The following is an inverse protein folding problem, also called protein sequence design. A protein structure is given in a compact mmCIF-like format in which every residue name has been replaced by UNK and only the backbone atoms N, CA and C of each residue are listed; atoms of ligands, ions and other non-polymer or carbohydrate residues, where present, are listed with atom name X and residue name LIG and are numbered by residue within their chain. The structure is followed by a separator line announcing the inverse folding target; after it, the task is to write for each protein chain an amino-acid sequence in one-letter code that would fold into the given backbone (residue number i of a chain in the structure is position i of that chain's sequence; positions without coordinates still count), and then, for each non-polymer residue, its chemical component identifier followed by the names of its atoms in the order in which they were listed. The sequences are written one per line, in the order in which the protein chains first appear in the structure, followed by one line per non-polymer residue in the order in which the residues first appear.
data_IF_995391346342
#
_entry.id   IF_995391346342
#
_cell.length_a   1.000
_cell.length_b   1.000
_cell.length_c   1.000
_cell.angle_alpha   90.00
_cell.angle_beta   90.00
_cell.angle_gamma   90.00
#
_symmetry.space_group_name_H-M   'P 1'
#
loop_
_entity.id
_entity.type
_entity.pdbx_description
1 polymer ?
#
# COMPACT_ATOMS: atom_id res chain seq x y z
N UNK A 1 -19.33 12.27 -6.16
CA UNK A 1 -19.79 13.77 -6.22
C UNK A 1 -20.37 14.49 -5.07
N UNK A 2 -21.37 13.60 -4.11
CA UNK A 2 -22.17 13.50 -3.16
C UNK A 2 -21.20 14.36 -2.07
N UNK A 3 -20.31 13.47 -1.85
CA UNK A 3 -19.65 13.42 -0.45
C UNK A 3 -18.56 14.63 -0.65
N UNK A 4 -18.31 15.53 -2.28
CA UNK A 4 -17.33 16.35 -2.44
C UNK A 4 -18.46 18.12 -2.50
N UNK A 5 -19.48 17.37 -2.88
CA UNK A 5 -20.48 18.41 -2.34
C UNK A 5 -20.64 18.87 -0.99
N UNK A 6 -21.13 18.29 -0.30
CA UNK A 6 -21.22 18.11 0.94
C UNK A 6 -19.94 18.62 2.11
N UNK A 7 -18.83 18.16 1.41
CA UNK A 7 -17.54 18.68 2.16
C UNK A 7 -17.19 20.10 1.88
N UNK A 8 -17.36 20.31 0.38
CA UNK A 8 -17.68 21.52 -0.24
C UNK A 8 -18.28 23.18 0.25
N UNK A 9 -19.18 22.48 1.35
CA UNK A 9 -19.99 23.63 2.01
C UNK A 9 -19.50 24.26 3.52
N UNK A 10 -18.34 23.14 3.59
CA UNK A 10 -17.48 23.67 5.37
C UNK A 10 -16.02 23.57 5.33
N UNK A 11 -15.45 23.72 3.89
CA UNK A 11 -13.96 23.57 3.26
C UNK A 11 -13.64 24.17 2.08
N UNK A 12 -12.64 25.41 2.42
CA UNK A 12 -11.85 26.04 0.80
C UNK A 12 -11.29 24.61 0.14
N UNK A 13 -10.79 23.72 0.68
CA UNK A 13 -9.59 22.78 0.46
C UNK A 13 -9.87 21.21 0.72
N UNK A 14 -10.08 20.31 -0.35
CA UNK A 14 -10.41 19.26 -0.12
C UNK A 14 -8.91 18.36 -0.50
N UNK A 15 -8.28 17.54 -0.01
CA UNK A 15 -6.91 16.69 0.05
C UNK A 15 -8.09 15.20 -0.21
N UNK A 16 -8.02 14.85 -1.77
CA UNK A 16 -8.37 13.65 -1.69
C UNK A 16 -7.53 12.42 -1.68
N UNK A 17 -6.98 11.61 -1.32
CA UNK A 17 -5.78 10.68 -1.30
C UNK A 17 -6.60 9.34 -1.53
N UNK A 18 -6.30 8.68 -2.67
CA UNK A 18 -6.96 7.12 -2.81
C UNK A 18 -5.38 6.47 -3.07
N UNK A 19 -5.90 4.76 -3.42
CA UNK A 19 -5.26 3.56 -3.95
C UNK A 19 -4.74 3.79 -5.14
N UNK A 20 -3.40 3.02 -5.43
CA UNK A 20 -2.58 3.50 -6.51
C UNK A 20 -4.14 3.39 -7.75
N UNK A 21 -3.79 3.79 -8.73
CA UNK A 21 -4.68 3.81 -9.88
C UNK A 21 -4.30 3.21 -10.77
N UNK A 22 -3.16 2.42 -10.96
CA UNK A 22 -2.45 1.18 -11.59
C UNK A 22 -3.62 0.20 -10.95
N UNK A 23 -3.73 -0.07 -10.08
CA UNK A 23 -4.64 -1.11 -9.06
C UNK A 23 -6.29 -1.33 -9.29
N UNK A 24 -6.89 0.46 -9.66
CA UNK A 24 -8.24 0.56 -9.96
C UNK A 24 -8.30 1.82 -10.60
N UNK A 25 -9.82 2.21 -10.47
CA UNK A 25 -9.84 3.46 -11.44
C UNK A 25 -10.32 4.75 -10.61
N UNK A 26 -10.25 4.43 -9.22
CA UNK A 26 -10.74 5.32 -8.15
C UNK A 26 -10.11 6.36 -8.43
N UNK A 27 -9.11 6.64 -8.76
CA UNK A 27 -8.33 8.08 -9.11
C UNK A 27 -8.89 9.25 -9.83
N UNK A 28 -9.38 7.99 -11.08
CA UNK A 28 -9.94 8.63 -12.61
C UNK A 28 -11.65 9.15 -12.10
N UNK A 29 -12.30 8.39 -11.32
CA UNK A 29 -13.66 8.96 -10.99
C UNK A 29 -13.60 10.02 -10.15
N UNK A 30 -12.48 10.13 -9.08
CA UNK A 30 -12.50 10.95 -8.26
C UNK A 30 -12.23 12.22 -8.90
N UNK A 31 -11.47 12.39 -10.12
CA UNK A 31 -10.70 13.58 -10.77
C UNK A 31 -11.75 14.01 -11.76
N UNK A 32 -12.78 12.62 -12.40
CA UNK A 32 -14.13 13.42 -13.05
C UNK A 32 -15.08 13.71 -12.19
N UNK A 33 -15.18 13.46 -10.69
CA UNK A 33 -15.74 13.88 -9.78
C UNK A 33 -15.86 15.34 -9.11
N UNK A 34 -14.44 15.26 -8.77
CA UNK A 34 -13.66 16.84 -8.53
C UNK A 34 -13.99 18.01 -10.01
N UNK A 35 -13.87 17.85 -11.22
CA UNK A 35 -14.24 18.41 -12.40
C UNK A 35 -15.78 19.02 -12.47
N UNK A 36 -16.50 18.26 -12.44
CA UNK A 36 -17.88 18.08 -12.51
C UNK A 36 -18.65 19.43 -11.58
N UNK A 37 -18.17 19.14 -9.70
CA UNK A 37 -18.80 19.76 -8.80
C UNK A 37 -18.21 21.48 -9.45
N UNK A 38 -19.09 21.91 -9.33
CA UNK A 38 -18.89 23.56 -9.60
C UNK A 38 -19.05 24.20 -8.14
N UNK A 39 -17.99 24.71 -7.25
CA UNK A 39 -17.70 24.99 -6.04
C UNK A 39 -16.63 25.90 -5.87
N UNK A 40 -16.36 26.90 -5.20
CA UNK A 40 -15.33 27.93 -4.62
C UNK A 40 -14.00 26.71 -4.33
N UNK A 41 -14.43 25.56 -3.45
CA UNK A 41 -13.47 24.58 -2.27
C UNK A 41 -12.52 24.15 -3.89
N UNK A 42 -11.31 24.32 -3.55
CA UNK A 42 -10.82 23.36 -4.63
C UNK A 42 -10.22 22.36 -3.89
N UNK A 43 -10.25 21.54 -4.98
CA UNK A 43 -9.83 19.91 -5.00
C UNK A 43 -8.69 19.55 -5.14
N UNK A 44 -7.77 18.71 -4.69
CA UNK A 44 -6.56 18.29 -5.01
C UNK A 44 -6.97 16.45 -4.73
N UNK A 45 -7.05 16.04 -6.26
CA UNK A 45 -6.27 14.43 -6.23
C UNK A 45 -5.75 13.90 -5.53
N UNK A 46 -5.01 13.04 -5.37
CA UNK A 46 -3.85 12.13 -4.91
C UNK A 46 -3.85 10.59 -5.00
N UNK A 47 -3.38 10.28 -6.11
CA UNK A 47 -3.01 9.12 -6.46
C UNK A 47 -1.35 8.60 -5.34
N UNK A 48 -1.89 7.62 -4.48
CA UNK A 48 -0.91 7.24 -3.60
C UNK A 48 -0.01 6.40 -3.63
N UNK A 49 -0.24 5.48 -5.03
CA UNK A 49 0.70 4.58 -5.65
C UNK A 49 0.84 3.45 -4.75
N UNK A 50 -0.40 3.05 -3.40
CA UNK A 50 0.05 2.19 -3.13
C UNK A 50 -1.18 1.84 -2.18
N UNK A 51 -1.63 1.10 -1.06
CA UNK A 51 -2.38 0.57 -0.71
C UNK A 51 -2.18 -0.26 0.82
N UNK A 52 -3.89 -0.57 1.42
CA UNK A 52 -3.33 -0.81 2.66
C UNK A 52 -2.67 0.03 3.96
N UNK A 53 -2.14 -0.36 4.57
CA UNK A 53 -1.31 0.82 5.78
C UNK A 53 -0.43 1.95 4.89
N UNK A 54 -0.15 1.35 3.68
CA UNK A 54 0.72 2.34 2.99
C UNK A 54 -0.27 3.40 2.58
N UNK A 55 -1.07 3.60 2.21
CA UNK A 55 -2.18 4.48 1.95
C UNK A 55 -2.90 4.75 3.70
N UNK A 56 -2.71 4.50 4.57
CA UNK A 56 -3.03 4.63 6.16
C UNK A 56 -2.04 5.87 6.23
N UNK A 57 -0.38 5.51 6.26
CA UNK A 57 0.52 6.19 6.79
C UNK A 57 0.30 7.37 6.07
N UNK A 58 -0.12 7.46 4.64
CA UNK A 58 -0.28 8.66 3.94
C UNK A 58 -1.10 9.51 4.71
N UNK A 59 -2.50 9.15 4.58
CA UNK A 59 -3.90 9.84 4.90
C UNK A 59 -3.66 10.21 6.61
N UNK A 60 -3.11 9.67 7.42
CA UNK A 60 -2.67 9.58 8.46
C UNK A 60 -1.76 10.95 8.97
N UNK A 61 -0.65 11.12 7.88
CA UNK A 61 0.71 12.29 8.30
C UNK A 61 -0.68 13.31 7.72
N UNK A 62 -1.21 13.18 6.49
CA UNK A 62 -2.02 14.30 6.25
C UNK A 62 -2.90 15.37 6.84
N UNK A 63 -3.77 14.37 8.08
CA UNK A 63 -4.89 14.79 9.09
C UNK A 63 -4.04 15.47 9.96
N UNK A 64 -3.05 14.58 10.44
CA UNK A 64 -1.82 15.38 11.40
C UNK A 64 -1.75 16.97 11.42
N UNK A 65 -1.22 16.91 10.05
CA UNK A 65 -0.63 18.55 9.18
C UNK A 65 -2.08 18.93 9.00
N UNK A 66 -2.92 19.02 8.48
CA UNK A 66 -4.15 19.68 8.70
C UNK A 66 -4.58 20.10 10.08
N UNK A 67 -4.64 19.12 10.92
CA UNK A 67 -5.54 19.53 12.19
C UNK A 67 -4.32 20.42 12.83
N UNK A 68 -2.93 20.80 12.62
CA UNK A 68 -2.06 21.52 13.11
C UNK A 68 -2.14 22.49 12.29
N UNK A 69 -3.21 23.01 11.03
CA UNK A 69 -3.38 24.10 10.63
C UNK A 69 -2.09 24.01 9.40
N UNK A 70 -1.79 23.44 8.68
CA UNK A 70 -0.82 23.20 7.71
C UNK A 70 -1.74 23.76 6.28
N UNK A 71 -1.28 24.25 5.13
CA UNK A 71 -1.86 24.74 4.20
C UNK A 71 -1.95 23.64 3.46
N UNK A 72 -3.22 23.66 2.59
CA UNK A 72 -3.31 22.06 1.35
C UNK A 72 -2.31 22.22 0.50
N UNK A 73 -1.14 23.25 0.44
CA UNK A 73 -0.23 23.11 -0.63
C UNK A 73 1.04 22.70 0.48
N UNK A 74 1.17 23.17 1.36
CA UNK A 74 2.38 22.17 2.35
C UNK A 74 2.07 20.41 2.43
N UNK A 75 0.73 20.25 2.79
CA UNK A 75 0.30 19.23 3.01
C UNK A 75 0.50 18.04 1.77
N UNK A 76 0.29 18.04 0.76
CA UNK A 76 0.27 17.95 -0.98
C UNK A 76 1.37 17.69 -1.35
N UNK A 77 2.34 18.75 -0.85
CA UNK A 77 3.57 18.34 -1.22
C UNK A 77 4.56 17.49 -0.13
N UNK A 78 4.44 17.47 0.82
CA UNK A 78 5.11 16.23 1.94
C UNK A 78 4.26 14.82 1.69
N UNK A 79 2.70 14.60 1.25
CA UNK A 79 2.41 13.33 0.90
C UNK A 79 3.34 13.08 -0.95
N UNK A 80 3.47 13.90 -1.84
CA UNK A 80 4.01 13.36 -2.83
C UNK A 80 5.70 13.58 -2.69
N UNK A 81 6.40 13.75 -1.49
CA UNK A 81 7.80 13.20 -1.45
C UNK A 81 7.62 11.54 -0.19
N UNK A 82 6.52 11.77 0.37
CA UNK A 82 5.96 10.35 1.05
C UNK A 82 6.18 9.04 0.23
N UNK A 83 5.11 9.44 -0.69
CA UNK A 83 4.86 8.07 -1.92
C UNK A 83 5.78 7.63 -2.26
N UNK A 84 6.82 8.14 -2.35
CA UNK A 84 8.43 7.06 -3.09
C UNK A 84 8.95 6.54 -1.94
N UNK A 85 8.70 6.48 -0.62
CA UNK A 85 9.16 6.30 0.07
C UNK A 85 8.97 4.98 1.27
N UNK A 86 7.21 5.05 0.53
CA UNK A 86 6.55 3.42 0.70
C UNK A 86 6.29 2.22 0.04
N UNK A 87 7.02 1.48 0.57
CA UNK A 87 7.19 0.06 0.08
C UNK A 87 6.29 -1.34 0.43
N UNK A 88 5.52 -1.66 -0.25
CA UNK A 88 4.64 -3.02 0.17
C UNK A 88 5.59 -4.09 -0.76
N UNK A 89 5.31 -5.51 0.23
CA UNK A 89 5.63 -6.78 -0.65
C UNK A 89 4.77 -7.70 0.02
N UNK A 90 4.31 -8.80 -0.58
CA UNK A 90 3.74 -9.44 0.08
C UNK A 90 3.89 -11.03 -0.98
N UNK A 91 3.35 -12.15 -0.05
CA UNK A 91 3.28 -13.55 -0.79
C UNK A 91 1.55 -13.76 -0.69
N UNK A 92 1.46 -14.57 -2.11
CA UNK A 92 0.13 -14.73 -2.02
C UNK A 92 0.07 -15.77 -3.14
N UNK A 93 -0.41 -17.28 -2.76
CA UNK A 93 -1.27 -18.25 -4.09
C UNK A 93 -2.12 -17.47 -4.79
N UNK A 94 -2.99 -16.70 -4.39
CA UNK A 94 -4.45 -16.58 -5.07
C UNK A 94 -4.12 -15.52 -5.82
N UNK A 95 -3.52 -15.19 -7.29
CA UNK A 95 -3.11 -14.46 -8.44
C UNK A 95 -3.97 -14.27 -9.28
N UNK A 96 -4.67 -15.77 -9.29
CA UNK A 96 -5.96 -15.57 -10.34
C UNK A 96 -6.86 -14.18 -11.04
N UNK A 97 -7.37 -13.31 -9.61
CA UNK A 97 -7.92 -12.40 -9.81
C UNK A 97 -7.00 -10.85 -10.22
N UNK A 98 -5.71 -10.95 -10.03
CA UNK A 98 -4.25 -10.08 -10.10
C UNK A 98 -4.29 -10.22 -12.02
N UNK A 99 -3.76 -11.38 -12.55
CA UNK A 99 -3.95 -11.82 -13.60
C UNK A 99 -4.68 -11.62 -14.62
N UNK A 100 -6.38 -11.87 -14.19
CA UNK A 100 -6.93 -12.05 -15.18
C UNK A 100 -7.84 -10.24 -15.24
N UNK A 101 -7.62 -9.58 -14.30
CA UNK A 101 -7.57 -8.02 -14.42
C UNK A 101 -6.55 -7.43 -15.35
N UNK A 102 -5.37 -8.13 -15.60
CA UNK A 102 -4.09 -7.43 -16.15
C UNK A 102 -3.34 -6.32 -15.25
N UNK A 103 -3.42 -6.78 -13.66
CA UNK A 103 -3.00 -6.13 -13.18
C UNK A 103 -1.71 -6.48 -12.14
N UNK A 104 -1.13 -7.52 -13.35
CA UNK A 104 -0.24 -8.09 -12.52
C UNK A 104 1.16 -8.24 -13.35
N UNK A 105 2.01 -7.62 -13.07
CA UNK A 105 3.62 -7.28 -14.03
C UNK A 105 4.17 -8.48 -13.38
N UNK A 106 5.28 -9.05 -14.77
CA UNK A 106 6.18 -10.11 -14.43
C UNK A 106 7.51 -9.10 -14.41
N UNK A 107 8.01 -9.61 -14.05
CA UNK A 107 9.62 -9.09 -13.69
C UNK A 107 10.23 -10.20 -14.68
N UNK A 108 11.41 -9.32 -15.39
CA UNK A 108 11.88 -10.07 -16.72
C UNK A 108 13.03 -11.22 -15.76
N UNK A 109 13.61 -10.97 -14.78
CA UNK A 109 13.92 -12.49 -13.92
C UNK A 109 12.57 -13.82 -13.67
N UNK A 110 11.77 -13.32 -13.35
CA UNK A 110 10.61 -14.27 -13.37
C UNK A 110 10.04 -15.26 -14.86
N UNK A 111 10.24 -16.29 -14.83
CA UNK A 111 10.53 -17.12 -15.86
C UNK A 111 9.80 -18.56 -15.28
N UNK A 112 8.94 -18.99 -15.58
CA UNK A 112 7.98 -20.08 -15.15
C UNK A 112 6.35 -19.48 -14.71
N UNK A 113 5.62 -20.99 -14.99
CA UNK A 113 3.94 -20.93 -14.38
C UNK A 113 4.33 -20.13 -13.13
N UNK A 114 3.24 -19.87 -12.21
CA UNK A 114 2.52 -18.96 -11.11
C UNK A 114 1.80 -20.15 -10.50
N UNK A 115 1.01 -21.19 -10.97
CA UNK A 115 0.11 -22.13 -10.57
C UNK A 115 1.17 -22.94 -9.48
N UNK A 116 0.38 -23.39 -8.29
CA UNK A 116 0.56 -24.09 -7.37
C UNK A 116 2.02 -23.48 -6.26
N UNK A 117 2.41 -22.09 -6.22
CA UNK A 117 3.30 -21.56 -5.32
C UNK A 117 3.00 -20.38 -5.24
N UNK A 118 3.69 -19.85 -4.05
CA UNK A 118 3.06 -18.65 -3.22
C UNK A 118 4.37 -17.48 -4.16
N UNK A 119 3.55 -16.69 -4.79
CA UNK A 119 4.42 -16.06 -5.52
C UNK A 119 4.51 -14.72 -4.48
N UNK A 120 5.84 -13.86 -4.93
CA UNK A 120 6.53 -12.47 -3.93
C UNK A 120 6.02 -11.28 -5.02
N UNK A 121 5.60 -10.41 -4.53
CA UNK A 121 4.87 -9.62 -5.97
C UNK A 121 5.18 -7.97 -4.82
N UNK A 122 5.92 -7.57 -5.34
CA UNK A 122 6.02 -5.69 -4.71
C UNK A 122 5.19 -5.10 -5.43
N UNK A 123 5.01 -3.70 -4.48
CA UNK A 123 4.16 -2.47 -5.44
C UNK A 123 5.81 -2.06 -5.92
N UNK A 124 5.40 -1.55 -6.93
CA UNK A 124 6.34 -0.69 -7.95
C UNK A 124 5.90 0.26 -9.25
N UNK A 125 6.21 1.50 -8.48
CA UNK A 125 5.36 3.08 -9.27
C UNK A 125 4.14 2.62 -9.77
N UNK A 126 3.10 2.14 -8.21
CA UNK A 126 1.73 1.90 -8.67
C UNK A 126 1.65 0.85 -8.66
N UNK A 127 2.48 0.00 -9.39
CA UNK A 127 1.59 -1.48 -9.86
C UNK A 127 2.23 -2.57 -9.61
N UNK A 128 1.39 -3.80 -9.65
CA UNK A 128 1.88 -4.94 -8.69
C UNK A 128 3.08 -5.65 -9.74
N UNK A 129 4.24 -5.95 -9.30
CA UNK A 129 5.76 -6.37 -9.72
C UNK A 129 5.91 -8.40 -9.55
N UNK A 130 5.77 -9.13 -9.73
CA UNK A 130 6.19 -10.61 -9.65
C UNK A 130 7.75 -10.52 -9.90
N UNK A 131 8.36 -10.64 -8.08
CA UNK A 131 9.77 -10.63 -7.96
C UNK A 131 10.11 -12.24 -8.36
N UNK A 132 9.57 -13.42 -7.20
CA UNK A 132 9.93 -14.42 -6.99
C UNK A 132 8.70 -15.30 -6.55
N UNK A 133 9.26 -16.63 -6.48
CA UNK A 133 8.36 -17.42 -5.42
C UNK A 133 8.87 -18.72 -4.29
N UNK A 134 8.15 -18.63 -3.43
CA UNK A 134 8.16 -19.35 -1.90
C UNK A 134 7.86 -20.23 -2.17
N UNK A 135 8.27 -21.17 -2.32
CA UNK A 135 8.55 -22.62 -1.99
C UNK A 135 7.75 -23.28 -0.59
N UNK A 136 7.84 -22.99 0.67
CA UNK A 136 7.37 -22.92 1.90
C UNK A 136 7.08 -22.11 2.64
N UNK A 137 6.63 -22.21 3.86
CA UNK A 137 6.18 -21.24 4.93
C UNK A 137 7.51 -20.52 5.43
N UNK A 138 8.72 -21.36 5.56
CA UNK A 138 10.15 -20.85 5.98
C UNK A 138 10.94 -20.07 4.57
N UNK A 139 10.76 -20.65 3.58
CA UNK A 139 10.60 -19.38 2.61
C UNK A 139 10.42 -18.05 1.77
N UNK A 140 9.06 -18.79 2.92
CA UNK A 140 8.17 -17.37 3.03
C UNK A 140 8.40 -16.47 3.73
N UNK A 141 9.00 -16.51 5.01
CA UNK A 141 9.27 -15.59 6.40
C UNK A 141 11.01 -15.49 5.71
N UNK A 142 11.70 -16.29 5.23
CA UNK A 142 12.82 -15.98 4.33
C UNK A 142 13.33 -14.67 3.22
N UNK A 143 12.40 -14.84 2.48
CA UNK A 143 11.93 -13.74 1.14
C UNK A 143 11.36 -11.91 2.06
N UNK A 144 10.23 -12.24 2.83
CA UNK A 144 9.87 -10.81 3.25
C UNK A 144 10.31 -10.34 4.18
N UNK A 145 11.68 -11.25 4.92
CA UNK A 145 12.37 -10.55 5.89
C UNK A 145 13.98 -10.06 4.82
N UNK A 146 14.41 -10.88 3.89
CA UNK A 146 15.34 -10.16 3.18
C UNK A 146 15.16 -8.84 2.19
N UNK A 147 13.70 -8.96 1.41
CA UNK A 147 13.18 -7.79 0.82
C UNK A 147 13.23 -6.29 2.27
N UNK A 148 13.09 -6.85 3.34
CA UNK A 148 12.73 -5.78 4.75
C UNK A 148 14.21 -5.35 4.66
N UNK A 149 15.12 -6.42 4.88
CA UNK A 149 16.49 -6.17 4.97
C UNK A 149 17.26 -5.74 4.34
N UNK A 150 17.09 -5.15 3.06
CA UNK A 150 17.87 -3.91 2.27
C UNK A 150 16.83 -2.79 2.59
N UNK A 151 16.11 -2.65 3.17
CA UNK A 151 15.98 -0.99 3.51
C UNK A 151 16.93 -0.26 4.73
N UNK A 152 17.46 0.61 4.53
CA UNK A 152 18.56 0.96 5.25
C UNK A 152 17.69 1.30 6.92
N UNK A 153 16.84 2.97 6.74
CA UNK A 153 16.07 3.59 7.73
C UNK A 153 14.82 3.41 7.68
N UNK A 154 14.43 2.11 8.69
CA UNK A 154 12.83 2.54 8.65
C UNK A 154 12.34 3.11 9.42
N UNK A 155 11.06 3.74 9.24
CA UNK A 155 10.43 4.93 10.22
C UNK A 155 9.30 3.91 10.78
N UNK A 156 8.46 2.79 10.16
CA UNK A 156 7.40 2.52 10.49
C UNK A 156 7.30 1.30 9.25
N UNK A 157 6.83 0.36 10.43
CA UNK A 157 6.71 -0.98 9.22
C UNK A 157 5.31 -1.49 9.60
N UNK A 158 4.74 -2.09 9.09
CA UNK A 158 3.33 -2.96 9.32
C UNK A 158 3.33 -4.73 8.52
N UNK A 159 2.78 -5.75 9.41
CA UNK A 159 2.99 -6.98 8.67
C UNK A 159 1.39 -7.43 8.53
N UNK A 160 1.28 -7.06 7.30
CA UNK A 160 -0.34 -7.66 6.34
C UNK A 160 -0.44 -9.28 6.63
N UNK A 161 -1.28 -9.69 7.06
CA UNK A 161 -1.60 -10.88 7.28
C UNK A 161 -3.33 -11.19 7.51
N UNK A 162 -3.71 -12.65 6.68
CA UNK A 162 -4.90 -13.11 6.90
C UNK A 162 -4.35 -14.59 6.81
N UNK A 163 -5.20 -15.61 7.87
CA UNK A 163 -4.86 -16.50 8.17
C UNK A 163 -3.93 -17.54 8.05
N UNK A 164 -2.46 -16.55 8.38
CA UNK A 164 -1.35 -17.07 8.75
C UNK A 164 -0.66 -16.61 10.25
N UNK A 165 -1.20 -16.82 11.21
CA UNK A 165 -0.84 -16.40 12.21
C UNK A 165 0.51 -16.78 12.64
N UNK A 166 0.90 -18.02 12.71
CA UNK A 166 2.00 -18.29 12.83
C UNK A 166 3.30 -17.83 12.40
N UNK A 167 3.30 -17.93 10.82
CA UNK A 167 4.06 -17.37 9.59
C UNK A 167 4.41 -15.86 10.03
N UNK A 168 3.34 -15.30 10.22
CA UNK A 168 3.51 -13.64 10.67
C UNK A 168 4.08 -13.59 12.26
N UNK A 169 3.82 -14.46 13.05
CA UNK A 169 4.79 -14.28 14.31
C UNK A 169 5.90 -14.55 14.04
N UNK A 170 6.48 -15.50 13.29
CA UNK A 170 7.85 -15.94 13.06
C UNK A 170 8.60 -14.98 12.30
N UNK A 171 7.94 -13.92 11.56
CA UNK A 171 8.35 -12.50 10.86
C UNK A 171 8.82 -11.74 11.73
N UNK A 172 7.76 -11.70 12.60
CA UNK A 172 7.75 -10.24 13.05
C UNK A 172 8.75 -10.36 14.86
N UNK A 173 9.55 -11.75 15.01
CA UNK A 173 10.17 -11.97 15.87
C UNK A 173 11.35 -11.54 14.99
N UNK A 174 11.49 -11.70 14.05
CA UNK A 174 13.07 -11.92 13.48
C UNK A 174 12.89 -10.29 13.08
N UNK A 175 12.12 -9.52 12.75
CA UNK A 175 11.66 -8.13 12.17
C UNK A 175 12.22 -7.61 13.83
N UNK A 176 11.37 -7.70 14.78
CA UNK A 176 11.58 -7.35 16.02
C UNK A 176 13.40 -7.20 16.69
N UNK A 177 13.83 -8.49 16.08
CA UNK A 177 15.38 -8.67 16.47
C UNK A 177 15.83 -7.47 15.26
N UNK A 178 15.75 -7.30 14.40
CA UNK A 178 16.53 -6.78 13.72
C UNK A 178 16.40 -5.10 13.53
N UNK A 179 15.40 -4.89 14.00
CA UNK A 179 14.69 -3.10 13.93
C UNK A 179 14.22 -2.90 15.41
N UNK A 180 14.89 -2.95 16.72
CA UNK A 180 14.42 -2.90 17.58
C UNK A 180 13.99 -1.59 18.29
N UNK A 181 14.11 -0.52 17.00
CA UNK A 181 13.24 0.87 17.77
C UNK A 181 12.56 1.04 16.01
N UNK A 182 11.95 0.14 15.71
CA UNK A 182 11.22 0.54 14.08
C UNK A 182 9.96 0.25 15.24
N UNK A 183 8.59 1.24 14.91
CA UNK A 183 7.62 0.26 15.14
C UNK A 183 6.82 -0.65 14.58
N UNK A 184 6.21 -1.99 14.57
CA UNK A 184 5.11 -2.51 13.54
C UNK A 184 3.90 -2.81 14.03
N UNK A 185 3.32 -2.40 12.66
CA UNK A 185 1.88 -2.68 13.26
C UNK A 185 1.42 -4.02 12.90
N UNK A 186 0.52 -4.75 12.51
CA UNK A 186 -0.32 -5.60 12.50
C UNK A 186 -1.17 -5.12 11.47
N UNK A 187 -1.65 -5.21 10.49
CA UNK A 187 -2.70 -4.79 9.16
C UNK A 187 -3.49 -6.28 8.77
N UNK A 188 -4.98 -6.13 8.25
CA UNK A 188 -5.98 -7.52 8.51
C UNK A 188 -6.21 -6.78 7.44
N UNK A 189 -6.07 -7.40 5.77
CA UNK A 189 -7.24 -7.00 4.86
C UNK A 189 -8.06 -7.04 4.45
N UNK A 190 -8.76 -5.88 4.61
CA UNK A 190 -10.76 -6.10 4.06
C UNK A 190 -11.29 -6.80 3.73
N UNK A 191 -12.57 -6.81 3.39
CA UNK A 191 -13.24 -7.50 2.09
C UNK A 191 -12.81 -7.67 1.20
N UNK A 192 -12.88 -6.32 0.62
CA UNK A 192 -12.03 -5.67 -1.03
C UNK A 192 -10.63 -6.24 -1.03
N UNK A 193 -9.76 -5.74 0.11
CA UNK A 193 -8.59 -6.40 -0.16
C UNK A 193 -7.99 -7.83 -0.32
N UNK A 194 -8.96 -8.49 0.39
CA UNK A 194 -8.65 -10.07 0.40
C UNK A 194 -9.57 -10.41 -1.01
N UNK A 195 -10.35 -10.23 -1.75
CA UNK A 195 -10.85 -10.59 -3.23
C UNK A 195 -9.39 -10.47 -3.92
N UNK A 196 -8.64 -9.51 -3.78
CA UNK A 196 -7.52 -9.55 -5.10
C UNK A 196 -6.01 -9.93 -4.20
N UNK A 197 -6.08 -10.26 -3.12
CA UNK A 197 -4.67 -10.64 -2.66
C UNK A 197 -4.34 -12.23 -1.65
N UNK A 198 -6.06 -12.40 -1.87
CA UNK A 198 -6.68 -14.25 -1.76
C UNK A 198 -6.46 -14.08 -0.17
N UNK A 199 -7.00 -15.32 0.68
CA UNK A 199 -7.18 -15.73 2.24
C UNK A 199 -6.35 -15.83 3.08
N UNK A 200 -5.01 -16.68 2.12
CA UNK A 200 -3.47 -16.69 2.60
C UNK A 200 -2.18 -15.49 2.24
N UNK A 201 -2.54 -14.58 2.20
CA UNK A 201 -1.96 -13.30 2.51
C UNK A 201 -0.97 -13.43 3.43
N UNK A 202 0.62 -13.14 3.40
CA UNK A 202 1.41 -12.65 4.53
C UNK A 202 1.87 -11.60 3.36
N UNK A 203 2.31 -10.14 4.32
CA UNK A 203 3.23 -9.49 3.68
C UNK A 203 3.23 -8.58 4.39
N UNK A 204 4.21 -7.05 4.02
CA UNK A 204 4.87 -6.43 4.87
C UNK A 204 5.23 -4.88 3.80
N UNK A 205 4.44 -3.77 4.60
CA UNK A 205 4.65 -2.22 4.36
C UNK A 205 5.42 -1.56 5.16
N UNK A 206 6.45 -0.79 4.52
CA UNK A 206 7.70 0.15 4.89
C UNK A 206 7.41 0.74 4.56
N UNK A 207 7.67 1.92 5.62
CA UNK A 207 7.93 3.63 5.00
C UNK A 207 9.73 3.59 5.56
N UNK A 208 10.28 4.11 4.80
CA UNK A 208 11.56 4.41 4.72
C UNK A 208 11.37 6.17 4.93
N UNK A 209 12.48 6.48 5.99
CA UNK A 209 12.99 7.46 6.11
C UNK A 209 13.95 8.77 5.03
N UNK A 210 13.09 9.96 4.12
CA UNK A 210 13.22 10.41 2.70
C UNK A 210 13.64 11.75 3.14
#
# INVERSE_FOLDING_TARGET
IDLYYELSQKTDHIISIHTSRKLNKVVDVAHAAASTLRSHTRITVIDSETLSRGLGMIVLRAAEMAQAGESAQTIGREIRGMIPAIFLAFLTSDLHYLEGEGRLRKSQAFLGAILGIRALVETRDGDLLVMDKARDSLDAVEKLYEYISEFAYLEEMALLQHNNVQIATALMERLREKFPHVPIFTDVPDATLSTFLGSNVLGVIVREAY
#
